data_IF_680197158978
#
_entry.id   IF_680197158978
#
_cell.length_a   1.000
_cell.length_b   1.000
_cell.length_c   1.000
_cell.angle_alpha   90.00
_cell.angle_beta   90.00
_cell.angle_gamma   90.00
#
_symmetry.space_group_name_H-M   'P 1'
#
loop_
_entity.id
_entity.type
_entity.pdbx_description
1 polymer ?
#
# COMPACT_ATOMS: atom_id res chain seq x y z
N UNK A 1 -2.34 -9.23 -6.82
CA UNK A 1 -1.35 -10.25 -6.71
C UNK A 1 -0.90 -9.47 -5.55
N UNK A 2 0.16 -9.57 -4.76
CA UNK A 2 0.97 -9.20 -3.73
C UNK A 2 2.61 -9.51 -4.45
N UNK A 3 3.20 -8.53 -4.76
CA UNK A 3 4.33 -8.19 -4.92
C UNK A 3 5.34 -7.35 -3.62
N UNK A 4 6.40 -7.65 -3.20
CA UNK A 4 7.08 -7.39 -2.67
C UNK A 4 8.46 -6.48 -3.24
N UNK A 5 8.82 -5.33 -2.68
CA UNK A 5 10.08 -4.95 -4.31
C UNK A 5 10.98 -4.17 -3.23
N UNK A 6 12.04 -4.47 -2.72
CA UNK A 6 13.51 -3.47 -1.59
C UNK A 6 13.46 -2.08 -1.81
N UNK A 7 13.51 -0.88 -0.71
CA UNK A 7 13.51 0.20 -1.47
C UNK A 7 14.42 0.47 -2.57
N UNK A 8 15.52 0.12 -2.72
CA UNK A 8 16.67 0.50 -3.61
C UNK A 8 15.91 0.71 -4.98
N UNK A 9 15.20 -0.60 -5.51
CA UNK A 9 14.43 -1.18 -6.63
C UNK A 9 13.38 0.03 -6.33
N UNK A 10 12.36 0.36 -5.48
CA UNK A 10 11.68 0.91 -5.23
C UNK A 10 11.87 2.47 -5.92
N UNK A 11 12.81 3.36 -5.50
CA UNK A 11 13.00 4.48 -5.71
C UNK A 11 13.90 4.69 -7.10
N UNK A 12 13.93 3.49 -8.18
CA UNK A 12 14.02 3.41 -9.31
C UNK A 12 13.06 3.29 -9.97
N UNK A 13 12.03 2.50 -9.69
CA UNK A 13 10.90 2.33 -10.63
C UNK A 13 9.98 2.72 -10.06
N UNK A 14 9.38 3.53 -9.11
CA UNK A 14 8.31 4.09 -8.64
C UNK A 14 7.68 4.34 -9.30
N UNK A 15 7.26 5.09 -10.36
CA UNK A 15 6.38 5.47 -11.57
C UNK A 15 5.77 3.63 -11.92
N UNK A 16 6.60 2.52 -12.47
CA UNK A 16 5.90 1.51 -12.04
C UNK A 16 5.26 0.67 -11.20
N UNK A 17 5.71 1.06 -10.48
CA UNK A 17 4.65 0.17 -9.36
C UNK A 17 3.78 1.06 -8.81
N UNK A 18 3.90 2.30 -9.06
CA UNK A 18 2.42 3.20 -8.76
C UNK A 18 0.75 2.41 -9.64
N UNK A 19 1.73 2.49 -11.18
CA UNK A 19 0.70 1.47 -12.11
C UNK A 19 0.26 0.61 -11.89
N UNK A 20 1.44 -0.16 -10.58
CA UNK A 20 0.87 -1.79 -10.47
C UNK A 20 -0.38 -1.33 -9.82
N UNK A 21 0.21 -0.76 -8.51
CA UNK A 21 -0.83 -0.21 -7.27
C UNK A 21 -2.41 0.05 -8.11
N UNK A 22 -2.40 1.33 -8.63
CA UNK A 22 -3.69 1.43 -9.72
C UNK A 22 -4.14 0.36 -10.65
N UNK A 23 -3.19 -0.85 -11.03
CA UNK A 23 -3.95 -1.99 -11.83
C UNK A 23 -4.92 -2.88 -10.51
N UNK A 24 -4.94 -2.17 -9.81
CA UNK A 24 -5.03 -3.17 -8.18
C UNK A 24 -4.14 -4.10 -7.93
N UNK A 25 -2.88 -4.42 -7.80
CA UNK A 25 -1.85 -5.07 -7.70
C UNK A 25 -1.75 -4.40 -5.95
N UNK A 26 -0.79 -5.62 -4.77
CA UNK A 26 -0.49 -4.67 -3.46
C UNK A 26 0.87 -5.00 -3.98
N UNK A 27 1.09 -3.67 -3.50
CA UNK A 27 2.86 -3.66 -3.91
C UNK A 27 3.02 -3.40 -2.11
N UNK A 28 4.42 -3.97 -1.54
CA UNK A 28 4.70 -4.03 -0.42
C UNK A 28 6.12 -3.07 -0.56
N UNK A 29 6.63 -2.49 -0.06
CA UNK A 29 8.00 -2.03 -0.30
C UNK A 29 8.69 -2.61 1.13
N UNK A 30 9.77 -3.35 1.06
CA UNK A 30 10.53 -3.62 1.86
C UNK A 30 12.37 -3.10 2.25
N UNK A 31 12.71 -2.93 3.31
CA UNK A 31 14.11 -2.50 3.82
C UNK A 31 14.65 -3.69 4.02
N UNK A 32 15.59 -3.89 3.89
CA UNK A 32 16.62 -5.41 3.75
C UNK A 32 15.77 -6.42 4.33
N UNK A 33 14.89 -7.16 3.46
CA UNK A 33 14.05 -7.92 3.56
C UNK A 33 13.29 -7.73 4.32
N UNK A 34 12.68 -6.77 5.14
CA UNK A 34 11.30 -6.53 6.08
C UNK A 34 10.41 -5.57 5.06
N UNK A 35 9.50 -6.23 5.25
CA UNK A 35 7.91 -5.55 5.07
C UNK A 35 7.52 -3.72 5.80
N UNK A 36 7.74 -2.51 4.96
CA UNK A 36 7.77 -0.84 5.78
C UNK A 36 6.67 -0.35 5.29
N UNK A 37 6.55 -0.35 4.27
CA UNK A 37 5.35 0.49 3.54
C UNK A 37 4.61 -0.50 2.40
N UNK A 38 3.28 -0.21 1.72
CA UNK A 38 1.90 -0.85 1.04
C UNK A 38 2.19 -0.03 0.59
N UNK A 39 1.77 0.40 -1.20
CA UNK A 39 1.42 1.51 -2.12
C UNK A 39 -0.08 0.97 -2.03
N UNK A 40 -0.84 1.34 -2.10
CA UNK A 40 -2.34 1.88 -2.45
C UNK A 40 -2.87 2.78 -3.03
N UNK A 41 -4.08 2.66 -4.00
CA UNK A 41 -4.88 3.72 -4.18
C UNK A 41 -4.78 4.44 -3.68
N UNK A 42 -5.18 6.34 -4.08
CA UNK A 42 -5.86 6.94 -2.87
C UNK A 42 -7.33 6.48 -3.62
N UNK A 43 -8.25 6.92 -2.28
CA UNK A 43 -9.36 6.26 -2.93
C UNK A 43 -9.72 4.87 -2.37
N UNK A 44 -8.88 4.04 -2.65
CA UNK A 44 -9.04 2.63 -2.16
C UNK A 44 -9.32 2.03 -0.83
N UNK A 45 -8.84 2.98 0.28
CA UNK A 45 -8.89 2.98 1.37
C UNK A 45 -10.08 2.76 1.81
N UNK A 46 -10.45 1.75 1.53
CA UNK A 46 -11.87 0.94 2.32
C UNK A 46 -11.29 0.72 3.60
N UNK A 47 -11.84 1.28 4.51
CA UNK A 47 -12.31 0.98 5.52
C UNK A 47 -10.96 1.72 6.80
N UNK A 48 -10.98 2.88 6.28
CA UNK A 48 -10.09 3.62 7.98
C UNK A 48 -11.09 4.84 8.45
N UNK A 49 -12.24 5.26 7.71
CA UNK A 49 -13.18 6.22 8.21
C UNK A 49 -14.19 5.26 8.81
N UNK A 50 -14.35 5.36 10.50
CA UNK A 50 -15.52 4.96 11.07
C UNK A 50 -15.29 3.62 11.67
N UNK A 51 -14.80 3.34 12.92
CA UNK A 51 -15.08 3.42 14.25
C UNK A 51 -14.86 4.22 15.14
N UNK A 52 -16.32 5.15 14.41
CA UNK A 52 -17.23 6.21 15.70
C UNK A 52 -17.92 4.77 16.34
N UNK A 53 -17.14 4.45 17.65
CA UNK A 53 -18.17 3.91 18.83
C UNK A 53 -19.42 4.83 18.96
N UNK A 54 -20.50 3.95 18.58
CA UNK A 54 -21.76 4.25 18.65
C UNK A 54 -22.26 4.35 19.83
N UNK A 55 -21.24 5.05 20.74
CA UNK A 55 -21.73 5.57 22.04
C UNK A 55 -23.41 6.10 22.56
N UNK A 56 -24.02 4.31 22.53
CA UNK A 56 -25.71 4.63 22.92
C UNK A 56 -25.76 4.98 24.19
N UNK A 57 -26.10 5.95 24.43
CA UNK A 57 -27.10 6.51 25.85
C UNK A 57 -27.24 7.63 25.82
#
# INVERSE_FOLDING_TARGET
>A
MTITVNIHEAKTQLSKLIQRALSGEEVIIAIDGQPVKRLIPMGLEGDRRTVLPQASS
#
